data_IF_933821219938
#
_entry.id   IF_933821219938
#
_cell.length_a   1.000
_cell.length_b   1.000
_cell.length_c   1.000
_cell.angle_alpha   90.00
_cell.angle_beta   90.00
_cell.angle_gamma   90.00
#
_symmetry.space_group_name_H-M   'P 1'
#
loop_
_entity.id
_entity.type
_entity.pdbx_description
1 polymer ?
#
# COMPACT_ATOMS: atom_id res chain seq x y z
N UNK A 1 0.16 9.36 1.74
CA UNK A 1 0.66 8.44 1.04
C UNK A 1 0.31 8.85 -0.58
N UNK A 2 -1.36 8.25 -0.40
CA UNK A 2 -2.19 7.98 -1.54
C UNK A 2 -1.98 9.18 -2.18
N UNK A 3 -2.35 10.56 -1.75
CA UNK A 3 -2.10 11.71 -2.68
C UNK A 3 -0.67 11.79 -2.98
N UNK A 4 0.33 11.45 -2.60
CA UNK A 4 1.72 11.73 -3.09
C UNK A 4 2.02 10.69 -4.40
N UNK A 5 0.92 9.56 -4.47
CA UNK A 5 1.13 8.94 -5.68
C UNK A 5 0.49 9.16 -6.21
N UNK A 6 -0.98 9.86 -6.69
CA UNK A 6 -1.48 10.66 -7.24
C UNK A 6 -1.01 11.65 -8.19
N UNK A 7 -0.60 12.76 -7.54
CA UNK A 7 0.24 13.99 -8.02
C UNK A 7 1.70 13.17 -8.66
N UNK A 8 1.92 11.88 -9.17
CA UNK A 8 3.37 11.00 -9.49
C UNK A 8 2.26 9.92 -10.78
N UNK A 9 1.22 10.10 -10.46
CA UNK A 9 0.35 9.01 -11.61
C UNK A 9 0.93 7.50 -11.04
N UNK A 10 1.43 7.13 -10.17
CA UNK A 10 1.44 6.10 -9.62
C UNK A 10 0.36 5.16 -8.60
N UNK A 11 -0.75 5.64 -8.18
CA UNK A 11 -1.86 5.37 -7.46
C UNK A 11 -2.42 4.23 -7.97
N UNK A 12 -2.40 3.45 -9.06
CA UNK A 12 -2.86 2.60 -9.91
C UNK A 12 -2.22 1.62 -9.68
N UNK A 13 -0.77 1.51 -8.44
CA UNK A 13 -0.21 0.07 -8.55
C UNK A 13 -0.61 0.20 -6.84
N UNK A 14 -0.75 0.99 -6.02
CA UNK A 14 -1.53 0.49 -4.91
C UNK A 14 -2.98 0.13 -5.05
N UNK A 15 -3.55 0.50 -5.61
CA UNK A 15 -4.87 0.35 -5.88
C UNK A 15 -4.85 -1.17 -6.93
N UNK A 16 -4.11 -1.44 -7.77
CA UNK A 16 -3.79 -2.95 -8.17
C UNK A 16 -4.76 -2.98 -9.50
N UNK A 17 -5.08 -1.53 -9.65
CA UNK A 17 -5.60 -1.50 -11.39
C UNK A 17 -4.97 -1.49 -12.22
N UNK A 18 -3.88 -1.37 -11.93
CA UNK A 18 -2.66 -1.71 -13.56
C UNK A 18 -1.96 -2.75 -13.29
N UNK A 19 -2.26 -3.61 -13.97
CA UNK A 19 -1.91 -5.25 -14.31
C UNK A 19 -0.83 -5.21 -14.57
N UNK A 20 0.20 -6.00 -14.22
CA UNK A 20 1.50 -6.67 -14.83
C UNK A 20 1.48 -6.80 -16.18
N UNK A 21 2.35 -6.06 -17.39
CA UNK A 21 2.40 -6.46 -18.62
C UNK A 21 2.58 -8.08 -19.11
N UNK A 22 2.47 -8.56 -19.75
CA UNK A 22 3.24 -9.45 -20.25
C UNK A 22 4.81 -9.61 -20.39
N UNK A 23 5.68 -10.40 -20.06
CA UNK A 23 7.33 -10.85 -20.29
C UNK A 23 7.32 -9.59 -21.40
N UNK A 24 7.22 -10.30 -22.54
CA UNK A 24 7.59 -9.54 -23.90
C UNK A 24 6.84 -8.26 -24.26
N UNK A 25 6.57 -7.68 -23.42
CA UNK A 25 5.66 -6.31 -23.88
C UNK A 25 6.57 -5.38 -23.34
N UNK A 26 7.39 -4.42 -24.24
CA UNK A 26 8.14 -3.06 -24.10
C UNK A 26 7.93 -2.28 -22.82
N UNK A 27 6.94 -2.14 -22.01
CA UNK A 27 6.53 -1.99 -21.34
C UNK A 27 6.42 -2.75 -19.79
N UNK A 28 6.77 -3.95 -19.91
CA UNK A 28 7.04 -4.70 -18.46
C UNK A 28 7.90 -4.03 -17.45
N UNK A 29 9.23 -3.93 -18.41
CA UNK A 29 10.04 -3.49 -17.33
C UNK A 29 9.78 -2.49 -16.98
N UNK A 30 9.49 -1.02 -17.58
CA UNK A 30 9.35 0.33 -16.85
C UNK A 30 7.87 -0.27 -15.83
N UNK A 31 7.11 -1.29 -15.69
CA UNK A 31 5.96 -1.61 -14.88
C UNK A 31 7.01 -2.15 -13.40
N UNK A 32 7.80 -3.06 -13.75
CA UNK A 32 8.44 -3.38 -12.61
C UNK A 32 9.53 -2.33 -12.11
N UNK A 33 9.92 -1.34 -12.87
CA UNK A 33 10.48 -0.70 -12.20
C UNK A 33 9.59 0.66 -11.16
N UNK A 34 8.30 0.59 -11.73
CA UNK A 34 7.69 1.60 -11.01
C UNK A 34 6.92 0.79 -9.99
N UNK A 35 6.69 -0.07 -9.78
CA UNK A 35 5.79 -1.37 -9.07
C UNK A 35 7.08 -1.65 -7.83
N UNK A 36 8.11 -1.55 -8.19
CA UNK A 36 9.40 -1.58 -7.02
C UNK A 36 9.49 -0.29 -6.40
N UNK A 37 9.45 1.09 -7.11
CA UNK A 37 9.06 1.94 -6.74
C UNK A 37 8.51 2.73 -5.33
N UNK A 38 7.03 2.06 -5.59
CA UNK A 38 6.01 2.61 -4.85
C UNK A 38 6.45 1.76 -3.54
N UNK A 39 6.98 0.11 -3.93
CA UNK A 39 7.03 -0.20 -2.50
C UNK A 39 8.23 0.09 -1.85
N UNK A 40 9.19 0.65 -2.60
CA UNK A 40 10.24 1.31 -1.77
C UNK A 40 9.91 2.62 -0.84
N UNK A 41 8.53 3.36 -1.48
CA UNK A 41 8.41 4.55 -0.88
C UNK A 41 6.90 4.34 0.17
N UNK A 42 6.49 3.05 0.14
CA UNK A 42 5.35 1.97 1.52
C UNK A 42 6.51 1.84 2.09
N UNK A 43 7.25 1.03 1.87
CA UNK A 43 8.43 0.18 3.13
C UNK A 43 9.33 1.42 3.79
N UNK A 44 9.71 3.01 3.34
CA UNK A 44 10.09 4.27 3.56
C UNK A 44 9.19 4.65 4.99
N UNK A 45 7.78 4.53 4.15
CA UNK A 45 6.92 5.23 5.32
C UNK A 45 6.20 4.46 6.39
N UNK A 46 6.73 3.16 6.83
CA UNK A 46 6.35 1.94 7.80
C UNK A 46 7.67 2.24 8.84
N UNK A 47 7.43 2.00 9.83
CA UNK A 47 7.75 1.58 11.02
C UNK A 47 8.52 0.02 10.45
N UNK A 48 9.99 0.28 11.25
CA UNK A 48 10.66 -0.87 11.09
C UNK A 48 9.74 -2.62 11.41
N UNK A 49 8.86 -2.89 12.22
CA UNK A 49 8.37 -3.74 12.48
C UNK A 49 7.38 -4.07 11.96
N UNK A 50 6.55 -2.95 11.18
CA UNK A 50 5.57 -3.35 9.86
C UNK A 50 6.24 -3.55 9.07
N UNK A 51 7.40 -2.67 8.32
CA UNK A 51 8.23 -3.33 7.33
C UNK A 51 8.97 -4.69 7.24
N UNK A 52 9.28 -5.03 8.33
CA UNK A 52 9.54 -6.47 8.45
C UNK A 52 8.64 -7.30 8.50
N UNK A 53 7.57 -7.04 8.33
CA UNK A 53 6.53 -8.01 8.37
C UNK A 53 5.44 -7.99 6.89
N UNK A 54 5.97 -7.36 5.61
CA UNK A 54 5.82 -7.03 4.31
C UNK A 54 7.04 -7.79 3.72
N UNK A 55 7.95 -7.44 4.53
CA UNK A 55 9.15 -7.91 3.17
C UNK A 55 9.51 -9.49 2.02
N UNK A 56 8.33 -9.45 2.39
CA UNK A 56 8.24 -10.56 1.68
C UNK A 56 6.90 -10.90 0.38
N UNK A 57 6.18 -9.81 0.17
CA UNK A 57 5.67 -9.38 -0.17
C UNK A 57 6.02 -8.50 -2.21
N UNK A 58 5.36 -9.20 -2.87
CA UNK A 58 6.20 -9.05 -3.66
C UNK A 58 5.68 -7.92 -5.05
N UNK A 59 4.61 -7.62 -4.29
CA UNK A 59 3.64 -5.94 -5.09
C UNK A 59 3.28 -4.75 -4.37
N UNK A 60 3.77 -3.73 -5.28
CA UNK A 60 2.91 -2.43 -3.85
C UNK A 60 1.24 -2.85 -3.51
N UNK A 61 0.34 -3.39 -4.24
CA UNK A 61 -0.61 -3.67 -4.19
C UNK A 61 -0.50 -4.66 -2.81
N UNK A 62 -0.17 -5.34 -3.19
CA UNK A 62 -0.14 -6.86 -1.81
C UNK A 62 -0.06 -6.40 -0.45
N UNK A 63 1.55 -5.52 -0.57
CA UNK A 63 1.34 -4.52 0.09
C UNK A 63 0.35 -3.56 0.74
N UNK A 64 -0.12 -2.86 0.71
CA UNK A 64 -1.02 -1.98 0.34
C UNK A 64 -2.61 -2.56 1.12
N UNK A 65 -2.79 -3.98 0.66
CA UNK A 65 -4.16 -4.43 0.97
C UNK A 65 -3.64 -5.18 2.41
N UNK A 66 -2.51 -5.83 2.20
CA UNK A 66 -2.44 -6.23 3.70
C UNK A 66 -2.29 -5.54 4.70
N UNK A 67 -1.87 -4.16 4.50
CA UNK A 67 -1.90 -2.97 5.71
C UNK A 67 -3.52 -2.49 5.82
N UNK A 68 -3.93 -2.63 4.69
CA UNK A 68 -5.33 -2.80 4.94
C UNK A 68 -6.35 -3.39 5.70
N UNK A 69 -5.89 -4.84 5.26
CA UNK A 69 -6.65 -6.07 6.28
C UNK A 69 -6.37 -5.38 8.00
N UNK A 70 -5.08 -5.91 8.05
CA UNK A 70 -4.45 -5.67 9.60
C UNK A 70 -4.65 -4.37 10.44
N UNK A 71 -4.91 -2.71 9.78
CA UNK A 71 -5.02 -1.71 10.24
C UNK A 71 -6.11 -0.99 10.25
N UNK A 72 -7.30 -1.30 8.98
CA UNK A 72 -8.15 -0.66 8.62
C UNK A 72 -9.57 -1.01 10.07
N UNK A 73 -9.68 -2.25 10.34
CA UNK A 73 -10.22 -2.68 11.11
C UNK A 73 -10.32 -2.02 12.51
N UNK A 74 -8.59 -2.11 13.12
CA UNK A 74 -8.51 -1.51 14.25
C UNK A 74 -8.57 -0.46 15.02
N UNK A 75 -8.41 1.03 13.60
CA UNK A 75 -8.96 2.47 13.85
C UNK A 75 -10.54 2.25 13.98
N UNK A 76 -11.21 1.35 13.01
CA UNK A 76 -13.17 1.33 13.61
C UNK A 76 -13.44 0.95 14.81
N UNK A 77 -12.44 0.14 15.50
CA UNK A 77 -13.13 -0.14 16.67
C UNK A 77 -12.95 1.03 17.56
N UNK A 78 -11.08 1.58 17.59
CA UNK A 78 -10.69 2.85 18.02
C UNK A 78 -11.87 4.01 18.36
N UNK A 79 -12.05 3.95 17.33
CA UNK A 79 -13.14 5.43 16.01
C UNK A 79 -14.57 4.82 17.44
N UNK A 80 -15.06 3.67 17.53
CA UNK A 80 -16.24 3.27 17.90
C UNK A 80 -16.04 3.60 19.95
N UNK A 81 -15.18 2.79 20.64
CA UNK A 81 -14.45 3.57 22.01
C UNK A 81 -14.27 4.44 22.10
N UNK A 82 -13.68 5.50 21.22
CA UNK A 82 -13.48 7.05 21.50
C UNK A 82 -15.14 7.82 21.28
N UNK A 83 -15.78 7.33 20.92
CA UNK A 83 -16.93 7.92 20.73
C UNK A 83 -18.26 7.42 21.56
N UNK A 84 -18.05 6.75 22.43
CA UNK A 84 -18.50 5.70 23.42
C UNK A 84 -18.08 7.11 25.12
N UNK A 85 -16.69 7.04 24.73
CA UNK A 85 -16.11 7.70 25.79
C UNK A 85 -16.54 9.19 25.99
N UNK A 86 -17.07 9.35 24.52
CA UNK A 86 -17.66 10.96 24.85
C UNK A 86 -18.87 11.24 24.98
N UNK A 87 -19.60 10.07 24.95
CA UNK A 87 -20.98 10.09 25.15
C UNK A 87 -21.30 10.12 26.55
N UNK A 88 -20.35 9.55 27.36
CA UNK A 88 -20.40 9.33 28.93
C UNK A 88 -20.36 10.86 29.72
#
# INVERSE_FOLDING_TARGET
>A
MLVTLETKNKDQFVLGTLTCPNLFDPLHKAWCCCNKMVMSWLAHSMTPSIRQSVMWIESASEIWRDLCDRFSHGDKFRIVDLQEELQN
#
